data_IF_386465481197
#
_entry.id   IF_386465481197
#
_cell.length_a   1.000
_cell.length_b   1.000
_cell.length_c   1.000
_cell.angle_alpha   90.00
_cell.angle_beta   90.00
_cell.angle_gamma   90.00
#
_symmetry.space_group_name_H-M   'P 1'
#
loop_
_entity.id
_entity.type
_entity.pdbx_description
1 polymer ?
#
# COMPACT_ATOMS: atom_id res chain seq x y z
N UNK A 1 0.16 19.05 -5.93
CA UNK A 1 -0.37 17.91 -6.27
C UNK A 1 -0.64 18.08 -7.52
N UNK A 2 -1.62 18.69 -7.77
CA UNK A 2 -2.28 19.05 -8.53
C UNK A 2 -1.51 18.86 -10.14
N UNK A 3 -0.42 19.92 -10.08
CA UNK A 3 0.45 20.06 -11.20
C UNK A 3 1.59 18.98 -11.74
N UNK A 4 1.74 18.50 -10.34
CA UNK A 4 3.00 17.20 -11.17
C UNK A 4 1.95 16.66 -11.31
N UNK A 5 1.01 15.89 -10.62
CA UNK A 5 0.00 14.95 -11.10
C UNK A 5 -0.93 15.15 -12.97
N UNK A 6 -0.71 16.26 -13.10
CA UNK A 6 -0.94 16.56 -14.82
C UNK A 6 0.43 16.15 -15.17
N UNK A 7 1.68 16.51 -15.25
CA UNK A 7 2.71 16.38 -15.70
C UNK A 7 2.91 15.01 -15.88
N UNK A 8 2.47 14.09 -14.57
CA UNK A 8 2.63 12.69 -14.79
C UNK A 8 1.64 11.61 -15.90
N UNK A 9 0.36 12.42 -15.82
CA UNK A 9 -0.65 11.92 -16.96
C UNK A 9 -0.55 12.20 -18.40
N UNK A 10 0.52 13.30 -18.69
CA UNK A 10 0.69 13.72 -20.27
C UNK A 10 1.68 12.55 -20.54
N UNK A 11 2.57 12.01 -20.05
CA UNK A 11 3.56 11.30 -19.96
C UNK A 11 2.83 9.76 -19.72
N UNK A 12 1.81 9.60 -19.42
CA UNK A 12 1.40 8.20 -18.81
C UNK A 12 1.84 6.51 -19.71
N UNK A 13 1.77 7.27 -20.74
CA UNK A 13 2.27 5.81 -22.03
C UNK A 13 3.43 5.64 -21.58
N UNK A 14 4.16 6.48 -21.75
CA UNK A 14 5.90 5.98 -21.11
C UNK A 14 6.20 5.22 -19.72
N UNK A 15 5.06 4.63 -19.13
CA UNK A 15 5.14 3.90 -17.97
C UNK A 15 4.89 2.37 -18.25
N UNK A 16 4.73 1.77 -17.54
CA UNK A 16 4.15 0.37 -17.30
C UNK A 16 3.08 0.88 -16.20
N UNK A 17 1.99 -0.28 -16.31
CA UNK A 17 1.22 -0.23 -15.07
C UNK A 17 0.99 0.48 -13.92
N UNK A 18 0.66 1.51 -13.37
CA UNK A 18 1.18 1.87 -11.91
C UNK A 18 -0.41 2.57 -11.41
N UNK A 19 -0.13 2.64 -10.22
CA UNK A 19 -0.90 3.79 -8.82
C UNK A 19 0.21 4.34 -8.86
N UNK A 20 -0.66 5.63 -8.00
CA UNK A 20 0.35 6.92 -7.83
C UNK A 20 -0.76 7.40 -6.63
N UNK A 21 -0.45 7.56 -5.42
CA UNK A 21 -0.79 8.13 -4.38
C UNK A 21 0.64 9.55 -4.04
N UNK A 22 -0.27 10.56 -3.95
CA UNK A 22 0.23 11.68 -3.83
C UNK A 22 -0.71 13.06 -3.00
N UNK A 23 -0.08 13.52 -2.18
CA UNK A 23 -0.66 14.60 -1.41
C UNK A 23 0.27 15.30 -0.33
N UNK A 24 -0.70 15.95 0.54
CA UNK A 24 -0.48 16.45 1.29
C UNK A 24 -1.11 15.94 2.82
N UNK A 25 -0.95 16.12 4.32
CA UNK A 25 -1.03 15.12 5.35
C UNK A 25 -2.79 15.61 5.81
N UNK A 26 -3.35 16.10 4.93
CA UNK A 26 -4.56 17.19 4.98
C UNK A 26 -5.71 16.26 3.37
N UNK A 27 -5.21 15.94 1.99
CA UNK A 27 -5.56 15.73 1.34
C UNK A 27 -4.64 14.45 0.67
N UNK A 28 -4.98 13.50 0.56
CA UNK A 28 -4.69 12.87 -0.70
C UNK A 28 -5.42 12.58 -1.77
N UNK A 29 -4.27 12.51 -3.04
CA UNK A 29 -5.28 12.18 -4.53
C UNK A 29 -4.51 10.61 -4.90
N UNK A 30 -5.32 9.73 -5.58
CA UNK A 30 -5.04 8.39 -6.25
C UNK A 30 -4.98 8.93 -7.91
N UNK A 31 -4.00 8.69 -8.64
CA UNK A 31 -4.00 8.21 -10.20
C UNK A 31 -3.85 6.72 -10.44
N UNK A 32 -4.38 6.55 -11.71
CA UNK A 32 -4.43 5.09 -11.78
C UNK A 32 -3.80 5.06 -13.56
N UNK A 33 -2.96 4.83 -13.91
CA UNK A 33 -2.35 5.64 -15.39
C UNK A 33 -2.50 4.60 -16.47
N UNK A 34 -3.49 3.52 -16.62
CA UNK A 34 -3.58 2.67 -17.40
C UNK A 34 -5.34 2.60 -18.00
N UNK A 35 -5.66 3.23 -16.81
CA UNK A 35 -7.24 3.55 -16.53
C UNK A 35 -7.57 5.50 -16.92
N UNK A 36 -6.71 6.05 -17.21
CA UNK A 36 -6.54 7.13 -16.76
C UNK A 36 -7.57 7.95 -15.60
N UNK A 37 -8.05 7.32 -14.78
CA UNK A 37 -8.40 7.58 -13.60
C UNK A 37 -7.98 8.08 -12.44
N UNK A 38 -8.57 9.48 -12.23
CA UNK A 38 -7.98 9.86 -10.81
C UNK A 38 -9.43 9.93 -9.81
N UNK A 39 -8.82 9.92 -8.41
CA UNK A 39 -9.13 10.11 -7.08
C UNK A 39 -9.08 11.30 -6.25
N UNK A 40 -9.47 12.03 -5.75
CA UNK A 40 -9.63 12.34 -4.16
C UNK A 40 -9.73 11.41 -3.09
N UNK A 41 -9.08 10.88 -2.27
CA UNK A 41 -9.39 9.90 -1.12
C UNK A 41 -10.20 10.77 -0.31
N UNK A 42 -10.89 10.17 0.15
CA UNK A 42 -11.87 10.52 1.22
C UNK A 42 -10.89 10.13 2.95
N UNK A 43 -11.59 10.63 3.63
CA UNK A 43 -11.44 9.92 5.27
C UNK A 43 -12.17 8.94 5.29
N UNK A 44 -11.00 7.91 5.79
CA UNK A 44 -11.50 6.64 5.85
C UNK A 44 -10.23 5.45 5.83
N UNK A 45 -10.27 4.29 5.52
CA UNK A 45 -9.79 3.36 5.19
C UNK A 45 -9.39 3.07 3.57
N UNK A 46 -8.84 3.30 3.09
CA UNK A 46 -8.21 2.84 1.02
C UNK A 46 -7.12 1.79 1.42
N UNK A 47 -7.29 1.19 0.38
CA UNK A 47 -6.71 0.65 -0.18
C UNK A 47 -6.14 0.29 -1.97
N UNK A 48 -4.75 -0.28 -1.83
CA UNK A 48 -4.29 -0.02 -3.98
C UNK A 48 -3.81 -1.51 -4.11
N UNK A 49 -3.93 -2.02 -4.36
CA UNK A 49 -2.97 -3.28 -5.06
C UNK A 49 -2.76 -3.22 -6.59
N UNK A 50 -3.00 -4.52 -7.13
CA UNK A 50 -1.81 -4.31 -8.70
C UNK A 50 -3.30 -4.15 -9.68
N UNK A 51 -4.77 -3.64 -8.91
CA UNK A 51 -6.23 -3.21 -9.91
C UNK A 51 -6.15 -1.82 -9.62
N UNK A 52 -7.16 -0.87 -9.28
CA UNK A 52 -7.67 0.38 -8.69
C UNK A 52 -7.28 0.46 -7.55
N UNK A 53 -8.04 1.89 -7.16
CA UNK A 53 -8.10 2.00 -5.82
C UNK A 53 -9.46 1.39 -4.69
N UNK A 54 -9.20 0.50 -4.00
CA UNK A 54 -10.51 0.36 -3.35
C UNK A 54 -11.14 -1.56 -4.21
N UNK A 55 -10.22 -1.30 -5.06
CA UNK A 55 -11.08 -2.90 -6.09
C UNK A 55 -11.23 -4.12 -5.13
N UNK A 56 -12.22 -5.01 -4.98
CA UNK A 56 -12.47 -5.51 -3.47
C UNK A 56 -11.91 -7.00 -3.65
N UNK A 57 -10.45 -7.05 -4.06
CA UNK A 57 -9.72 -7.96 -3.77
C UNK A 57 -9.53 -9.05 -2.38
N UNK A 58 -9.57 -9.97 -2.16
CA UNK A 58 -9.54 -10.58 -1.13
C UNK A 58 -8.50 -10.05 0.01
N UNK A 59 -7.84 -9.83 -0.36
CA UNK A 59 -6.28 -9.02 0.24
C UNK A 59 -6.74 -7.74 0.47
N UNK A 60 -7.07 -7.34 -0.36
CA UNK A 60 -7.29 -5.73 -0.06
C UNK A 60 -8.73 -5.85 0.66
N UNK A 61 -9.52 -6.63 1.34
CA UNK A 61 -11.11 -6.45 1.42
C UNK A 61 -10.36 -6.91 3.04
N UNK A 62 -9.38 -7.64 3.35
CA UNK A 62 -9.31 -8.41 4.61
C UNK A 62 -7.71 -7.35 4.99
N UNK A 63 -7.56 -6.75 4.87
CA UNK A 63 -6.29 -5.82 4.98
C UNK A 63 -7.03 -4.72 5.79
N UNK A 64 -7.68 -4.18 5.06
CA UNK A 64 -8.67 -2.98 5.29
C UNK A 64 -9.57 -2.81 6.34
N UNK A 65 -10.26 -4.50 6.48
CA UNK A 65 -10.96 -4.88 7.78
C UNK A 65 -9.88 -4.47 8.98
N UNK A 66 -8.73 -5.26 9.04
CA UNK A 66 -7.77 -5.80 10.29
C UNK A 66 -7.23 -4.14 10.48
N UNK A 67 -6.64 -3.84 9.25
CA UNK A 67 -6.19 -2.14 9.58
C UNK A 67 -6.84 -1.09 10.08
N UNK A 68 -8.66 -1.17 9.86
CA UNK A 68 -9.86 -0.59 10.33
C UNK A 68 -9.67 -0.88 12.27
N UNK A 69 -9.84 -2.17 12.18
CA UNK A 69 -9.74 -2.37 13.73
C UNK A 69 -8.18 -2.24 14.58
N UNK A 70 -7.20 -2.19 13.78
CA UNK A 70 -6.03 -1.59 14.61
C UNK A 70 -6.49 -0.26 15.16
N UNK A 71 -6.91 0.68 13.97
CA UNK A 71 -6.78 2.09 14.03
C UNK A 71 -8.07 2.23 14.86
N UNK A 72 -9.18 1.88 15.41
CA UNK A 72 -9.60 1.80 16.31
C UNK A 72 -9.78 1.69 17.47
N UNK A 73 -8.03 1.03 17.99
CA UNK A 73 -7.45 0.76 19.29
C UNK A 73 -7.23 2.17 19.82
N UNK A 74 -7.10 1.93 21.30
CA UNK A 74 -6.77 3.23 21.68
C UNK A 74 -4.93 3.07 21.61
N UNK A 75 -4.10 2.28 21.22
CA UNK A 75 -3.06 2.14 21.17
C UNK A 75 -2.85 1.06 19.63
N UNK A 76 -2.20 2.24 18.77
CA UNK A 76 -1.72 1.44 18.04
C UNK A 76 -0.65 0.75 17.82
N UNK A 77 0.24 -0.30 17.48
CA UNK A 77 1.25 -1.15 17.60
C UNK A 77 1.66 -0.75 16.26
N UNK A 78 2.66 -0.63 15.61
CA UNK A 78 3.64 -0.68 14.55
C UNK A 78 3.66 -2.14 14.28
N UNK A 79 4.34 -3.68 15.32
CA UNK A 79 4.54 -4.82 14.84
C UNK A 79 3.24 -5.36 14.21
N UNK A 80 2.08 -5.22 14.87
CA UNK A 80 0.16 -5.58 14.43
C UNK A 80 0.63 -4.90 12.99
N UNK A 81 0.87 -3.78 12.58
CA UNK A 81 0.91 -3.50 10.62
C UNK A 81 1.81 -4.46 9.97
N UNK A 82 2.65 -4.40 10.94
CA UNK A 82 3.72 -5.51 9.53
C UNK A 82 3.66 -6.98 9.99
N UNK A 83 2.70 -7.15 11.01
CA UNK A 83 2.40 -8.58 10.65
C UNK A 83 1.14 -8.78 9.75
N UNK A 84 0.20 -7.86 9.69
CA UNK A 84 -1.11 -8.04 8.85
C UNK A 84 -0.28 -7.79 7.59
N UNK A 85 0.89 -7.04 7.03
CA UNK A 85 1.24 -7.12 5.87
C UNK A 85 2.25 -8.22 5.28
N UNK A 86 2.98 -8.59 6.76
CA UNK A 86 3.82 -9.53 6.32
C UNK A 86 2.90 -11.29 5.99
N UNK A 87 1.95 -11.39 6.10
CA UNK A 87 0.44 -12.51 5.90
C UNK A 87 0.83 -13.08 4.50
N UNK A 88 1.27 -14.27 4.63
CA UNK A 88 1.58 -14.85 3.34
C UNK A 88 0.18 -16.06 2.80
N UNK A 89 -0.71 -15.93 3.64
CA UNK A 89 -2.33 -16.88 3.60
C UNK A 89 -2.84 -16.45 2.25
N UNK A 90 -2.82 -17.50 0.83
CA UNK A 90 -3.37 -17.04 -0.12
C UNK A 90 -4.93 -16.94 0.16
N UNK A 91 -6.35 -16.41 -0.34
CA UNK A 91 -7.45 -16.59 -0.18
C UNK A 91 -7.58 -18.17 -0.76
N UNK A 92 -8.64 -18.32 -0.49
CA UNK A 92 -9.39 -19.66 -1.31
C UNK A 92 -9.28 -19.50 -2.55
N UNK A 93 -9.15 -20.56 -3.53
CA UNK A 93 -9.45 -21.16 -5.18
C UNK A 93 -10.08 -19.96 -6.15
N UNK A 94 -11.73 -20.65 -5.18
CA UNK A 94 -12.93 -19.70 -6.02
C UNK A 94 -12.95 -18.23 -5.42
N UNK A 95 -12.20 -17.73 -4.26
CA UNK A 95 -12.15 -16.53 -4.86
C UNK A 95 -10.78 -15.73 -5.00
N UNK A 96 -9.95 -15.95 -5.91
CA UNK A 96 -9.00 -15.45 -6.09
C UNK A 96 -9.32 -14.89 -7.68
N UNK A 97 -8.45 -13.42 -7.96
CA UNK A 97 -9.05 -12.99 -8.58
C UNK A 97 -8.66 -13.58 -10.41
N UNK A 98 -9.42 -13.35 -11.73
CA UNK A 98 -9.32 -13.71 -12.70
C UNK A 98 -8.24 -13.11 -13.06
N UNK A 99 -7.26 -14.12 -13.99
CA UNK A 99 -5.93 -13.05 -13.90
C UNK A 99 -5.25 -14.63 -14.75
N UNK A 100 -4.38 -14.20 -15.59
CA UNK A 100 -3.75 -14.97 -17.04
C UNK A 100 -2.89 -15.89 -16.56
N UNK A 101 -2.46 -15.99 -15.25
CA UNK A 101 -1.54 -16.80 -14.54
C UNK A 101 -1.76 -18.69 -14.36
N UNK A 102 -0.37 -19.65 -14.16
CA UNK A 102 -1.05 -20.54 -13.30
C UNK A 102 -1.60 -20.20 -11.98
N UNK A 103 -2.52 -21.40 -11.51
CA UNK A 103 -2.65 -21.40 -9.97
C UNK A 103 -2.05 -21.13 -9.04
N UNK A 104 -1.01 -21.83 -8.95
CA UNK A 104 0.29 -21.71 -7.95
C UNK A 104 0.53 -20.17 -7.87
N UNK A 105 0.88 -19.63 -8.83
CA UNK A 105 1.03 -18.06 -8.78
C UNK A 105 -0.37 -16.91 -8.71
N UNK A 106 -1.52 -17.50 -9.33
CA UNK A 106 -2.48 -16.83 -8.91
C UNK A 106 -2.42 -16.78 -7.17
N UNK A 107 -2.62 -17.82 -6.89
CA UNK A 107 -2.20 -17.98 -5.19
C UNK A 107 -0.92 -17.18 -4.17
N UNK A 108 -0.15 -17.32 -5.03
CA UNK A 108 1.05 -16.27 -4.14
C UNK A 108 0.80 -14.82 -4.29
N UNK A 109 0.48 -14.46 -5.55
CA UNK A 109 0.42 -12.65 -5.60
C UNK A 109 -1.16 -12.91 -5.31
N UNK A 110 -1.68 -13.14 -4.46
CA UNK A 110 -2.89 -13.16 -3.90
C UNK A 110 -2.87 -12.86 -2.46
N UNK A 111 -1.87 -13.07 -1.80
CA UNK A 111 -1.38 -12.75 -0.55
C UNK A 111 -0.91 -11.56 -0.38
N UNK A 112 -0.83 -11.03 1.06
CA UNK A 112 -0.05 -9.65 1.43
C UNK A 112 1.07 -9.28 0.86
N UNK A 113 1.63 -10.41 1.44
CA UNK A 113 3.44 -10.74 1.34
C UNK A 113 3.50 -12.16 0.45
N UNK A 114 3.76 -11.96 -0.98
CA UNK A 114 4.35 -11.77 -1.67
C UNK A 114 5.64 -12.99 -1.66
N UNK A 115 5.47 -14.33 -1.40
CA UNK A 115 6.91 -15.08 -2.02
C UNK A 115 6.29 -16.21 -2.92
N UNK A 116 7.69 -16.04 -3.94
CA UNK A 116 7.64 -17.12 -5.23
C UNK A 116 9.67 -17.05 -5.25
N UNK A 117 9.81 -18.21 -6.13
CA UNK A 117 10.95 -18.36 -5.86
C UNK A 117 12.26 -17.82 -6.55
N UNK A 118 11.07 -17.08 -7.74
CA UNK A 118 11.95 -15.29 -8.58
C UNK A 118 11.30 -14.02 -8.32
N UNK A 119 10.44 -13.85 -7.42
CA UNK A 119 9.50 -12.69 -7.20
C UNK A 119 8.87 -12.64 -5.68
N UNK A 120 8.95 -11.59 -4.99
CA UNK A 120 8.34 -11.36 -3.48
C UNK A 120 8.21 -10.20 -3.28
N UNK A 121 7.98 -10.01 -2.18
CA UNK A 121 8.11 -8.84 -1.49
C UNK A 121 9.21 -8.63 -0.71
N UNK A 122 9.57 -7.25 -0.80
CA UNK A 122 11.40 -7.29 -0.51
C UNK A 122 11.30 -6.24 0.70
N UNK A 123 10.29 -5.41 0.88
CA UNK A 123 10.45 -4.59 2.14
C UNK A 123 8.82 -4.14 2.41
N UNK A 124 8.52 -3.71 3.51
CA UNK A 124 6.86 -2.48 3.97
C UNK A 124 7.31 -1.57 4.20
N UNK A 125 6.69 -0.37 3.78
CA UNK A 125 7.17 1.06 4.45
C UNK A 125 5.89 1.05 5.61
N UNK A 126 6.21 1.37 6.14
CA UNK A 126 4.83 2.41 7.45
C UNK A 126 5.02 3.62 7.32
N UNK A 127 4.19 4.50 7.06
CA UNK A 127 4.28 5.87 7.36
C UNK A 127 2.86 6.47 8.26
N UNK A 128 3.42 6.77 9.63
CA UNK A 128 2.66 7.41 10.57
C UNK A 128 2.67 9.03 10.52
N UNK A 129 1.53 9.95 10.44
CA UNK A 129 1.66 10.99 10.97
C UNK A 129 0.51 11.47 11.69
N UNK A 130 0.68 11.99 12.62
CA UNK A 130 -0.22 12.46 13.86
C UNK A 130 -0.61 13.70 13.93
N UNK A 131 -1.43 14.19 14.63
CA UNK A 131 -2.32 15.51 14.60
C UNK A 131 -1.56 16.94 15.12
N UNK A 132 0.05 16.10 15.92
CA UNK A 132 1.46 17.13 15.98
C UNK A 132 2.07 17.43 14.47
N UNK A 133 1.94 16.91 13.77
CA UNK A 133 2.67 16.72 12.11
C UNK A 133 3.72 15.76 12.43
N UNK A 134 4.10 15.20 13.39
CA UNK A 134 5.01 14.22 13.63
C UNK A 134 4.96 13.22 12.71
N UNK A 135 6.11 12.64 12.00
CA UNK A 135 6.27 11.71 11.08
C UNK A 135 6.87 10.39 11.67
N UNK A 136 6.84 9.42 11.88
CA UNK A 136 7.24 8.14 12.05
C UNK A 136 7.20 7.23 10.43
N UNK A 137 8.63 7.18 10.21
CA UNK A 137 8.89 6.80 8.80
C UNK A 137 9.88 5.39 9.33
N UNK A 138 9.03 4.29 8.83
CA UNK A 138 9.90 2.94 8.80
C UNK A 138 9.98 2.14 7.91
N UNK A 139 10.83 1.64 7.64
CA UNK A 139 11.01 0.88 6.34
C UNK A 139 11.61 -0.39 6.94
N UNK A 140 10.48 -1.76 7.06
CA UNK A 140 11.48 -3.46 6.90
C UNK A 140 11.11 -3.57 5.82
N UNK A 141 12.82 -3.52 5.79
CA UNK A 141 13.30 -4.86 4.33
C UNK A 141 13.42 -6.37 5.03
N UNK A 142 12.68 -7.11 4.08
CA UNK A 142 12.79 -8.76 3.94
C UNK A 142 14.30 -9.34 3.83
N UNK A 143 15.51 -10.20 4.24
CA UNK A 143 16.26 -10.36 3.41
C UNK A 143 15.97 -11.86 3.40
N UNK A 144 16.88 -12.33 2.35
CA UNK A 144 16.67 -13.83 1.68
C UNK A 144 17.29 -14.82 2.88
N UNK A 145 17.84 -14.80 4.08
CA UNK A 145 17.81 -15.95 5.06
C UNK A 145 17.28 -15.92 6.02
N UNK A 146 15.92 -15.09 5.72
CA UNK A 146 14.00 -14.89 6.36
C UNK A 146 14.39 -13.77 7.55
N UNK A 147 15.49 -13.28 7.85
CA UNK A 147 15.45 -12.59 8.68
C UNK A 147 15.27 -10.93 8.18
N UNK A 148 14.64 -9.56 9.39
CA UNK A 148 14.23 -8.50 8.63
C UNK A 148 15.26 -7.71 9.29
N UNK A 149 15.48 -6.66 8.91
CA UNK A 149 16.26 -4.82 9.00
C UNK A 149 15.02 -4.19 8.93
N UNK A 150 15.00 -3.37 10.04
CA UNK A 150 14.14 -2.00 9.99
C UNK A 150 15.14 -0.80 10.01
N UNK A 151 14.74 0.25 9.32
CA UNK A 151 15.69 1.55 8.96
C UNK A 151 13.93 2.41 9.37
N UNK A 152 14.58 3.48 11.02
CA UNK A 152 13.47 4.48 11.02
C UNK A 152 13.98 5.61 10.52
N UNK A 153 13.16 6.57 10.59
CA UNK A 153 13.12 8.43 10.90
C UNK A 153 11.76 8.58 11.60
N UNK A 154 12.15 9.90 12.19
CA UNK A 154 11.36 9.86 13.06
C UNK A 154 11.32 12.11 12.92
N UNK A 155 10.71 12.87 12.18
CA UNK A 155 10.75 14.40 11.61
C UNK A 155 9.62 14.90 11.97
N UNK A 156 9.57 16.35 11.81
CA UNK A 156 8.31 16.61 12.24
C UNK A 156 7.77 17.73 10.33
N UNK A 157 6.82 17.35 9.79
CA UNK A 157 6.39 18.13 8.43
C UNK A 157 6.41 19.94 8.91
N UNK A 158 7.21 20.23 7.72
CA UNK A 158 7.14 21.87 7.93
C UNK A 158 5.53 22.41 7.45
N UNK A 159 5.65 23.23 8.64
CA UNK A 159 4.17 24.31 7.58
C UNK A 159 4.65 24.64 6.30
N UNK A 160 3.76 24.87 5.03
CA UNK A 160 3.90 25.17 4.08
C UNK A 160 4.18 26.69 4.48
N UNK A 161 4.98 27.56 4.02
CA UNK A 161 5.25 28.98 3.89
C UNK A 161 3.86 29.10 2.99
N UNK A 162 2.90 29.79 3.53
CA UNK A 162 2.02 31.07 2.73
C UNK A 162 2.40 31.55 1.76
#
# INVERSE_FOLDING_TARGET
>A
PNAYLEQVRQQRSDYNGFNLVIGSSDRLHHYNNILDEYSILQIGNHAVSNATLDTPWPKVTLTKAAVAELASSSLLDEEDIFRIMADRTPPPDDQLPDLPLPLQIKRAVSANFIQTERYGTRSTTLILIDHSDQVTFVERSYLPNGTANDVRFNFKLLAEKK
#
